data_IF_899481162432
#
_entry.id   IF_899481162432
#
_cell.length_a   1.000
_cell.length_b   1.000
_cell.length_c   1.000
_cell.angle_alpha   90.00
_cell.angle_beta   90.00
_cell.angle_gamma   90.00
#
_symmetry.space_group_name_H-M   'P 1'
#
loop_
_entity.id
_entity.type
_entity.pdbx_description
1 polymer ?
#
# COMPACT_ATOMS: atom_id res chain seq x y z
N UNK A 1 50.33 51.71 31.34
CA UNK A 1 49.46 53.02 31.77
C UNK A 1 47.64 52.81 31.30
N UNK A 2 47.18 52.84 32.22
CA UNK A 2 45.47 52.88 31.77
C UNK A 2 44.98 51.38 30.99
N UNK A 3 44.17 50.27 32.46
CA UNK A 3 43.58 49.88 31.85
C UNK A 3 42.22 50.32 31.72
N UNK A 4 41.21 49.23 30.85
CA UNK A 4 39.80 49.70 30.77
C UNK A 4 38.90 48.01 30.65
N UNK A 5 38.70 48.23 32.23
CA UNK A 5 37.84 46.57 32.12
C UNK A 5 36.56 47.28 31.85
N UNK A 6 35.84 46.37 30.66
CA UNK A 6 34.50 46.43 30.13
C UNK A 6 33.36 45.56 30.81
N UNK A 7 32.67 46.42 31.91
CA UNK A 7 31.87 45.23 32.40
C UNK A 7 30.72 44.29 31.55
N UNK A 8 31.08 43.44 31.90
CA UNK A 8 30.05 42.09 31.20
C UNK A 8 28.76 42.03 32.39
N UNK A 9 27.43 43.20 31.98
CA UNK A 9 25.97 42.42 32.97
C UNK A 9 25.91 41.41 32.50
N UNK A 10 25.54 40.58 33.14
CA UNK A 10 25.12 39.11 33.41
C UNK A 10 23.85 40.06 33.72
N UNK A 11 22.77 39.22 32.50
CA UNK A 11 21.53 39.75 32.42
C UNK A 11 21.03 37.97 33.39
N UNK A 12 20.47 38.24 34.21
CA UNK A 12 19.90 36.73 35.25
C UNK A 12 18.54 36.65 34.58
N UNK A 13 18.67 35.07 33.73
CA UNK A 13 17.21 34.89 33.42
C UNK A 13 16.87 34.26 34.32
N UNK A 14 15.68 34.81 34.50
CA UNK A 14 14.64 34.46 36.19
C UNK A 14 13.99 32.76 35.57
N UNK A 15 13.89 31.99 36.42
CA UNK A 15 13.29 30.72 36.06
C UNK A 15 11.95 30.87 35.67
N UNK A 16 11.98 30.09 34.67
CA UNK A 16 10.44 29.89 34.45
C UNK A 16 9.80 28.83 35.09
N UNK A 17 8.87 29.48 36.12
CA UNK A 17 7.76 28.76 36.51
C UNK A 17 6.89 28.18 36.28
N UNK A 18 6.42 26.76 35.62
CA UNK A 18 5.95 26.44 35.54
C UNK A 18 4.59 25.93 36.42
N UNK A 19 3.96 26.63 37.04
CA UNK A 19 2.80 26.66 37.57
C UNK A 19 1.43 25.11 36.56
N UNK A 20 1.61 23.77 37.12
CA UNK A 20 0.77 22.96 36.56
C UNK A 20 -0.41 23.70 36.45
N UNK A 21 -1.46 24.52 35.60
CA UNK A 21 -2.45 25.18 35.79
C UNK A 21 -2.39 25.66 34.22
N UNK A 22 -2.11 24.69 32.97
CA UNK A 22 -3.03 25.56 31.58
C UNK A 22 -2.66 24.06 31.36
N UNK A 23 -3.02 23.07 31.68
CA UNK A 23 -3.64 21.66 30.62
C UNK A 23 -5.20 22.60 29.97
N UNK A 24 -4.66 23.03 29.03
CA UNK A 24 -6.20 23.26 28.25
C UNK A 24 -6.73 21.67 27.85
N UNK A 25 -8.01 22.07 29.26
CA UNK A 25 -8.71 20.61 29.19
C UNK A 25 -9.45 20.59 27.62
N UNK A 26 -9.33 19.69 26.99
CA UNK A 26 -10.16 19.43 26.09
C UNK A 26 -11.42 19.09 26.48
N UNK A 27 -12.43 19.90 26.40
CA UNK A 27 -13.77 19.90 26.62
C UNK A 27 -14.03 18.63 25.94
N UNK A 28 -14.33 17.77 26.89
CA UNK A 28 -15.54 16.66 26.80
C UNK A 28 -16.35 17.18 25.74
N UNK A 29 -16.40 16.48 24.78
CA UNK A 29 -17.49 16.52 23.68
C UNK A 29 -18.43 16.12 24.64
N UNK A 30 -19.84 16.59 25.33
CA UNK A 30 -20.81 15.58 25.85
C UNK A 30 -21.24 14.44 25.43
N UNK A 31 -21.19 13.08 25.69
CA UNK A 31 -21.58 11.84 24.86
C UNK A 31 -22.98 12.44 24.84
N UNK A 32 -23.35 12.52 23.23
CA UNK A 32 -24.68 12.74 22.51
C UNK A 32 -25.01 11.43 22.93
N UNK A 33 -26.25 11.05 23.58
CA UNK A 33 -26.70 9.73 23.98
C UNK A 33 -27.00 8.80 22.61
N UNK A 34 -26.90 9.51 21.77
CA UNK A 34 -27.06 8.55 20.11
C UNK A 34 -26.12 8.65 19.65
N UNK A 35 -24.84 8.47 19.97
CA UNK A 35 -23.55 8.35 19.13
C UNK A 35 -23.67 6.69 19.22
N UNK A 36 -23.08 6.31 17.77
CA UNK A 36 -22.82 4.83 17.41
C UNK A 36 -21.45 4.57 17.96
N UNK A 37 -21.61 3.39 18.71
CA UNK A 37 -20.63 2.53 19.77
C UNK A 37 -20.24 1.04 18.80
N UNK A 38 -18.50 1.10 18.98
CA UNK A 38 -17.99 -0.33 18.20
C UNK A 38 -18.49 -1.44 19.14
N UNK A 39 -19.06 -2.27 18.95
CA UNK A 39 -19.42 -3.58 19.81
C UNK A 39 -18.94 -4.69 19.94
N UNK A 40 -17.91 -5.13 18.98
CA UNK A 40 -17.30 -6.32 18.39
C UNK A 40 -16.03 -5.57 17.40
N UNK A 41 -15.01 -6.89 17.37
CA UNK A 41 -14.10 -6.49 16.32
C UNK A 41 -13.79 -7.78 15.84
N UNK A 42 -13.91 -8.37 14.62
CA UNK A 42 -13.85 -9.38 14.66
C UNK A 42 -12.67 -9.89 12.84
N UNK A 43 -11.84 -10.98 13.28
CA UNK A 43 -10.56 -10.62 12.71
C UNK A 43 -10.89 -12.39 11.26
N UNK A 44 -10.41 -12.45 10.25
CA UNK A 44 -11.37 -13.38 8.92
C UNK A 44 -9.94 -13.91 8.85
N UNK A 45 -9.60 -15.13 8.56
CA UNK A 45 -8.54 -15.64 7.54
C UNK A 45 -8.59 -17.27 6.89
N UNK A 46 -8.53 -17.33 5.96
CA UNK A 46 -8.59 -18.42 5.19
C UNK A 46 -7.15 -19.22 4.63
N UNK A 47 -6.90 -20.16 5.15
CA UNK A 47 -5.43 -21.28 5.17
C UNK A 47 -5.36 -21.20 3.67
N UNK A 48 -6.01 -21.23 2.82
CA UNK A 48 -5.91 -21.13 1.07
C UNK A 48 -5.29 -19.86 0.53
N UNK A 49 -5.78 -18.80 1.60
CA UNK A 49 -4.69 -17.28 1.35
C UNK A 49 -4.34 -16.79 2.58
N UNK A 50 -2.74 -17.45 2.66
CA UNK A 50 -2.21 -17.71 3.78
C UNK A 50 -1.53 -16.00 4.70
N UNK A 51 -1.62 -15.15 3.60
CA UNK A 51 -1.31 -13.54 3.66
C UNK A 51 -2.20 -12.64 3.29
N UNK A 52 -3.39 -12.84 3.66
CA UNK A 52 -4.78 -12.31 3.75
C UNK A 52 -5.79 -11.95 5.41
N UNK A 53 -5.88 -11.18 5.50
CA UNK A 53 -6.44 -11.09 6.85
C UNK A 53 -7.48 -9.93 6.63
N UNK A 54 -8.73 -10.19 6.82
CA UNK A 54 -9.94 -9.04 6.83
C UNK A 54 -10.23 -8.74 8.23
N UNK A 55 -10.85 -7.74 8.35
CA UNK A 55 -11.19 -7.22 9.68
C UNK A 55 -12.75 -6.62 9.72
N UNK A 56 -13.29 -6.84 10.27
CA UNK A 56 -14.99 -6.58 10.73
C UNK A 56 -15.12 -5.95 11.85
N UNK A 57 -15.60 -4.65 11.68
CA UNK A 57 -16.39 -3.51 12.75
C UNK A 57 -17.53 -3.62 13.22
N UNK A 58 -18.29 -4.36 14.18
CA UNK A 58 -19.53 -4.31 14.50
C UNK A 58 -19.89 -2.97 15.17
N UNK A 59 -21.31 -2.57 15.49
CA UNK A 59 -21.50 -1.71 15.92
C UNK A 59 -22.82 -1.88 16.54
N UNK A 60 -23.47 -1.24 17.54
CA UNK A 60 -24.71 -1.24 18.08
C UNK A 60 -25.62 -1.08 17.18
N UNK A 61 -26.04 -0.23 16.13
CA UNK A 61 -26.51 0.63 15.17
C UNK A 61 -26.65 -1.00 13.69
N UNK A 62 -25.97 -1.95 14.06
CA UNK A 62 -26.09 -3.15 13.08
C UNK A 62 -25.27 -2.99 11.93
N UNK A 63 -24.56 -1.72 11.84
CA UNK A 63 -23.95 -1.60 10.85
C UNK A 63 -22.26 -2.80 10.81
N UNK A 64 -21.86 -2.93 9.63
CA UNK A 64 -20.42 -3.40 10.01
C UNK A 64 -19.70 -2.44 8.93
N UNK A 65 -18.36 -2.61 8.76
CA UNK A 65 -17.35 -1.83 8.25
C UNK A 65 -16.30 -3.02 8.08
N UNK A 66 -16.22 -3.23 6.58
CA UNK A 66 -14.99 -4.22 6.19
C UNK A 66 -13.37 -3.61 5.95
N UNK A 67 -12.30 -4.22 6.32
CA UNK A 67 -11.09 -3.66 6.08
C UNK A 67 -10.34 -5.27 5.66
N UNK A 68 -8.80 -4.55 5.04
CA UNK A 68 -8.04 -5.84 4.57
C UNK A 68 -6.41 -5.39 4.88
N UNK A 69 -5.68 -6.45 5.06
CA UNK A 69 -4.18 -6.13 4.91
C UNK A 69 -4.06 -7.21 4.52
N UNK A 70 -2.56 -7.02 3.99
CA UNK A 70 -1.88 -8.08 3.41
C UNK A 70 -0.26 -8.80 3.88
N UNK A 71 0.10 -9.83 4.07
CA UNK A 71 1.68 -10.00 4.73
C UNK A 71 1.26 -10.22 6.55
N UNK A 72 2.04 -11.03 7.10
CA UNK A 72 1.88 -11.32 8.14
C UNK A 72 0.72 -11.21 8.97
N UNK A 73 -0.22 -12.10 8.54
CA UNK A 73 -1.71 -11.71 9.24
C UNK A 73 -1.90 -12.42 10.23
N UNK A 74 -1.27 -13.29 10.71
CA UNK A 74 -1.01 -13.91 12.41
C UNK A 74 -0.48 -12.29 12.94
N UNK A 75 0.54 -11.82 13.11
CA UNK A 75 1.30 -10.94 13.34
C UNK A 75 0.14 -9.46 13.73
N UNK A 76 -0.73 -9.37 12.76
CA UNK A 76 -1.34 -8.13 12.73
C UNK A 76 -2.55 -8.70 13.22
N UNK A 77 -3.13 -9.71 13.30
CA UNK A 77 -4.35 -10.13 14.09
C UNK A 77 -4.05 -9.97 15.41
N UNK A 78 -2.90 -10.53 15.97
CA UNK A 78 -2.43 -10.43 17.21
C UNK A 78 -2.69 -9.03 17.85
N UNK A 79 -1.68 -8.20 17.04
CA UNK A 79 -2.13 -6.33 17.21
C UNK A 79 -3.63 -5.82 17.21
N UNK A 80 -4.19 -6.49 16.65
CA UNK A 80 -5.78 -5.74 16.15
C UNK A 80 -6.69 -6.20 17.85
N UNK A 81 -6.10 -7.38 18.18
CA UNK A 81 -7.05 -7.76 19.52
C UNK A 81 -6.51 -7.59 20.34
N UNK A 82 -5.34 -7.32 20.67
CA UNK A 82 -4.76 -7.10 21.71
C UNK A 82 -3.97 -5.43 21.81
N UNK A 83 -4.17 -4.83 20.95
CA UNK A 83 -3.55 -3.63 21.11
C UNK A 83 -4.92 -2.59 21.13
N UNK A 84 -5.60 -2.40 19.70
CA UNK A 84 -6.36 -1.75 19.12
C UNK A 84 -8.00 -2.24 19.70
N UNK A 85 -8.10 -3.38 20.12
CA UNK A 85 -9.84 -3.91 20.39
C UNK A 85 -9.69 -3.21 21.47
N UNK A 86 -9.04 -2.95 22.65
CA UNK A 86 -9.18 -2.68 24.05
C UNK A 86 -9.72 -1.45 24.09
N UNK A 87 -9.20 -0.57 23.03
CA UNK A 87 -9.27 1.22 22.96
C UNK A 87 -10.52 1.19 22.39
N UNK A 88 -10.57 0.78 21.00
CA UNK A 88 -11.66 1.03 20.02
C UNK A 88 -13.17 0.98 20.53
N UNK A 89 -13.30 -0.48 21.03
CA UNK A 89 -14.44 -0.82 21.58
C UNK A 89 -15.41 0.14 22.80
N UNK A 90 -16.52 0.14 22.16
CA UNK A 90 -17.12 1.36 22.89
C UNK A 90 -17.19 2.56 22.72
N UNK A 91 -16.06 2.90 21.36
CA UNK A 91 -15.84 4.37 20.91
C UNK A 91 -16.81 4.38 19.57
N UNK A 92 -16.92 5.46 19.44
CA UNK A 92 -17.92 6.21 17.95
C UNK A 92 -16.60 6.04 16.85
N UNK A 93 -17.23 5.17 16.03
CA UNK A 93 -16.24 4.43 14.71
C UNK A 93 -16.20 5.68 13.72
N UNK A 94 -16.85 6.79 13.74
CA UNK A 94 -16.83 7.86 12.67
C UNK A 94 -15.22 8.96 13.54
N UNK A 95 -15.04 9.27 14.90
CA UNK A 95 -14.08 9.63 14.79
C UNK A 95 -12.59 9.15 14.71
N UNK A 96 -12.49 8.85 13.44
CA UNK A 96 -11.42 8.35 12.46
C UNK A 96 -10.14 8.82 13.06
N UNK A 97 -9.64 10.55 12.70
CA UNK A 97 -8.75 10.82 12.97
C UNK A 97 -7.88 10.33 14.31
N UNK A 98 -9.02 10.79 15.88
CA UNK A 98 -9.14 10.70 16.87
C UNK A 98 -8.52 9.14 17.01
N UNK A 99 -8.99 8.25 16.61
CA UNK A 99 -8.18 6.79 16.34
C UNK A 99 -6.96 6.61 16.30
N UNK A 100 -6.84 7.10 14.74
CA UNK A 100 -5.44 7.25 14.17
C UNK A 100 -4.20 7.77 15.22
N UNK A 101 -4.65 9.25 15.91
CA UNK A 101 -3.75 10.15 16.80
C UNK A 101 -3.53 8.82 17.96
N UNK A 102 -4.31 8.52 18.15
CA UNK A 102 -4.43 7.56 19.72
C UNK A 102 -3.77 6.31 19.40
N UNK A 103 -3.91 5.37 18.11
CA UNK A 103 -3.30 4.43 17.72
C UNK A 103 -1.70 4.47 17.51
N UNK A 104 -1.51 5.67 17.25
CA UNK A 104 -0.17 6.13 16.75
C UNK A 104 0.84 6.27 17.58
N UNK A 105 0.19 5.84 19.09
CA UNK A 105 1.32 5.38 20.40
C UNK A 105 2.98 6.07 20.49
N UNK A 106 3.52 5.61 21.05
CA UNK A 106 4.88 6.20 20.98
C UNK A 106 5.43 5.84 19.34
N UNK A 107 5.44 7.44 19.00
CA UNK A 107 6.34 7.20 17.85
C UNK A 107 7.96 6.26 17.54
N UNK A 108 8.94 6.03 18.17
CA UNK A 108 9.63 5.37 18.14
C UNK A 108 9.34 4.08 17.92
N UNK A 109 7.96 3.51 18.05
CA UNK A 109 7.90 2.10 17.59
C UNK A 109 6.93 2.09 16.55
N UNK A 110 6.78 2.45 16.22
CA UNK A 110 5.69 3.15 14.77
C UNK A 110 6.75 2.57 13.78
N UNK A 111 6.50 1.61 13.08
CA UNK A 111 6.98 1.14 11.70
C UNK A 111 6.36 0.86 10.43
N UNK A 112 6.63 0.10 9.56
CA UNK A 112 5.34 -0.58 8.34
C UNK A 112 5.26 -1.84 8.52
N UNK A 113 5.62 -2.35 9.94
CA UNK A 113 5.21 -4.15 10.14
C UNK A 113 3.81 -3.91 10.29
N UNK A 114 3.71 -5.03 11.57
CA UNK A 114 2.42 -5.93 11.90
C UNK A 114 1.64 -5.07 12.68
N UNK A 115 1.85 -3.92 13.18
CA UNK A 115 1.17 -2.73 14.19
C UNK A 115 0.67 -1.81 12.86
N UNK A 116 1.49 -1.58 11.92
CA UNK A 116 1.04 -0.57 10.80
C UNK A 116 -0.39 -1.43 9.84
N UNK A 117 0.18 -2.93 9.87
CA UNK A 117 -0.49 -3.64 9.16
C UNK A 117 -2.03 -3.73 9.79
N UNK A 118 -2.46 -3.98 10.90
CA UNK A 118 -3.50 -4.01 12.06
C UNK A 118 -3.87 -2.75 11.97
N UNK A 119 -3.37 -1.43 11.89
CA UNK A 119 -3.73 -0.56 11.82
C UNK A 119 -4.48 0.16 10.31
N UNK A 120 -3.88 -0.38 9.68
CA UNK A 120 -4.50 -0.05 7.70
C UNK A 120 -5.79 -0.96 7.94
N UNK A 121 -5.77 -2.36 8.29
CA UNK A 121 -6.69 -2.69 8.01
C UNK A 121 -8.34 -1.91 9.22
N UNK A 122 -7.76 -1.99 10.09
CA UNK A 122 -9.06 -0.90 10.87
C UNK A 122 -9.33 0.46 10.16
N UNK A 123 -8.41 1.33 10.14
CA UNK A 123 -8.48 2.13 9.09
C UNK A 123 -9.56 1.81 7.81
N UNK A 124 -9.10 1.16 6.82
CA UNK A 124 -9.93 0.92 5.72
C UNK A 124 -11.58 0.45 6.57
N UNK A 125 -11.66 -0.03 7.08
CA UNK A 125 -13.19 -0.66 7.59
C UNK A 125 -13.65 0.72 8.46
N UNK A 126 -12.85 1.45 8.63
CA UNK A 126 -13.65 2.96 9.97
C UNK A 126 -14.74 3.51 9.07
N UNK A 127 -13.31 3.92 7.56
CA UNK A 127 -13.71 4.15 5.96
C UNK A 127 -15.39 4.20 5.58
N UNK A 128 -15.57 2.67 5.46
CA UNK A 128 -16.48 1.88 5.51
C UNK A 128 -17.57 1.57 6.14
N UNK A 129 -17.36 1.66 7.58
CA UNK A 129 -18.47 1.99 7.86
C UNK A 129 -19.00 3.58 7.83
N UNK A 130 -18.15 4.40 8.12
CA UNK A 130 -18.38 5.78 7.66
C UNK A 130 -19.47 5.80 6.31
N UNK A 131 -19.12 5.66 5.30
CA UNK A 131 -19.52 5.19 4.14
C UNK A 131 -21.10 4.36 4.59
N UNK A 132 -21.00 3.16 5.11
CA UNK A 132 -22.17 2.90 5.46
C UNK A 132 -23.72 3.77 6.15
N UNK A 133 -22.66 4.56 7.16
CA UNK A 133 -23.45 5.46 8.33
C UNK A 133 -24.61 6.38 7.11
N UNK A 134 -23.29 6.68 6.43
CA UNK A 134 -23.92 7.88 5.55
C UNK A 134 -24.81 7.49 4.44
N UNK A 135 -24.62 6.47 4.11
CA UNK A 135 -25.02 5.87 2.76
C UNK A 135 -24.62 6.35 1.38
N UNK A 136 -23.03 6.88 1.76
CA UNK A 136 -22.04 7.86 0.77
C UNK A 136 -21.36 6.20 0.21
N UNK A 137 -20.61 6.25 -0.80
CA UNK A 137 -18.90 5.56 -1.22
C UNK A 137 -18.04 6.57 -0.52
N UNK A 138 -17.14 6.14 -0.42
CA UNK A 138 -15.61 6.66 -0.18
C UNK A 138 -14.99 8.00 -0.24
N UNK A 139 -15.03 8.07 -1.78
CA UNK A 139 -14.42 9.14 -2.52
C UNK A 139 -15.24 10.59 -2.29
N UNK A 140 -16.72 10.06 -1.83
CA UNK A 140 -17.25 11.83 -1.15
C UNK A 140 -17.33 11.83 -0.10
N UNK A 141 -17.05 11.02 0.37
CA UNK A 141 -16.57 11.04 2.11
C UNK A 141 -14.88 12.48 1.63
N UNK A 142 -14.09 11.86 1.18
CA UNK A 142 -13.10 12.29 1.02
C UNK A 142 -12.78 14.05 0.58
N UNK A 143 -14.18 13.90 -0.13
CA UNK A 143 -14.37 15.80 -0.13
C UNK A 143 -14.57 15.65 -2.03
N UNK A 144 -15.10 14.62 -2.43
CA UNK A 144 -15.41 14.19 -3.68
C UNK A 144 -14.42 13.46 -4.86
N UNK A 145 -14.94 13.51 -6.18
CA UNK A 145 -13.64 12.98 -7.31
C UNK A 145 -13.46 14.16 -8.07
N UNK A 146 -11.87 14.09 -8.88
CA UNK A 146 -11.37 14.81 -9.40
C UNK A 146 -11.76 14.25 -10.86
N UNK A 147 -11.86 12.45 -10.69
CA UNK A 147 -11.68 12.16 -12.59
C UNK A 147 -12.76 11.15 -11.72
N UNK A 148 -13.18 10.37 -13.38
CA UNK A 148 -14.56 9.18 -13.10
C UNK A 148 -13.84 8.08 -12.77
N UNK A 149 -12.47 7.77 -13.61
CA UNK A 149 -12.02 7.06 -13.56
C UNK A 149 -10.47 7.01 -14.07
N UNK A 150 -9.51 6.02 -13.41
CA UNK A 150 -8.15 6.11 -13.36
C UNK A 150 -8.19 4.52 -14.38
N UNK A 151 -6.34 5.14 -14.84
CA UNK A 151 -5.88 3.88 -15.56
C UNK A 151 -5.13 2.83 -14.89
N UNK A 152 -5.46 1.39 -15.23
CA UNK A 152 -4.46 0.97 -14.36
C UNK A 152 -3.15 0.22 -15.47
N UNK A 153 -2.53 -0.20 -14.78
CA UNK A 153 -1.35 -1.36 -14.84
C UNK A 153 -1.54 -2.56 -14.80
N UNK A 154 -0.83 -3.45 -15.12
CA UNK A 154 -0.76 -4.78 -14.57
C UNK A 154 0.54 -5.28 -14.16
N UNK A 155 0.24 -5.60 -12.67
CA UNK A 155 1.69 -5.95 -12.01
C UNK A 155 1.51 -8.00 -12.55
N UNK A 156 2.46 -8.42 -13.46
CA UNK A 156 2.53 -9.47 -13.98
C UNK A 156 2.31 -10.91 -13.30
N UNK A 157 1.50 -10.88 -11.83
CA UNK A 157 1.65 -11.83 -11.18
C UNK A 157 0.69 -13.14 -12.19
N UNK A 158 1.22 -14.69 -11.56
CA UNK A 158 0.57 -15.44 -11.71
C UNK A 158 -0.63 -15.74 -10.54
N UNK A 159 -1.53 -16.99 -11.15
CA UNK A 159 -2.65 -16.86 -10.27
C UNK A 159 -2.31 -17.01 -8.99
N UNK A 160 -1.47 -18.13 -8.50
CA UNK A 160 -1.19 -19.19 -7.37
C UNK A 160 0.41 -18.31 -6.59
N UNK A 161 0.75 -16.88 -7.05
CA UNK A 161 1.76 -15.82 -6.34
C UNK A 161 1.60 -15.97 -4.98
N UNK A 162 2.33 -16.02 -4.29
CA UNK A 162 2.50 -15.72 -2.97
C UNK A 162 1.41 -16.52 -2.39
N UNK A 163 0.46 -17.51 -2.82
CA UNK A 163 -0.15 -18.15 -1.79
C UNK A 163 0.48 -19.79 -1.23
N UNK A 164 1.24 -20.07 -1.68
CA UNK A 164 2.09 -21.27 -0.70
C UNK A 164 1.98 -21.18 0.31
N UNK A 165 3.04 -20.10 0.55
CA UNK A 165 3.42 -19.59 2.35
C UNK A 165 3.19 -18.18 2.82
N UNK A 166 3.22 -17.80 4.00
CA UNK A 166 3.11 -16.47 4.21
C UNK A 166 4.04 -15.70 4.13
N UNK A 167 4.61 -15.51 3.04
CA UNK A 167 6.64 -15.17 3.03
C UNK A 167 6.99 -15.06 1.63
N UNK A 168 7.25 -13.82 0.96
CA UNK A 168 7.96 -13.71 -0.11
C UNK A 168 9.12 -14.11 -0.65
N UNK A 169 9.35 -15.04 -2.05
CA UNK A 169 10.47 -15.04 -2.28
C UNK A 169 10.28 -15.92 -4.24
N UNK A 170 10.99 -16.32 -4.74
CA UNK A 170 10.72 -17.18 -6.20
C UNK A 170 10.59 -18.61 -5.42
N UNK A 171 10.33 -19.13 -4.37
CA UNK A 171 9.77 -20.26 -3.79
C UNK A 171 8.45 -20.25 -4.12
N UNK A 172 7.82 -18.81 -3.81
CA UNK A 172 5.87 -18.55 -3.94
C UNK A 172 5.81 -18.02 -5.19
N UNK A 173 6.62 -18.02 -6.08
CA UNK A 173 5.55 -17.35 -7.49
C UNK A 173 4.93 -18.45 -8.13
N UNK A 174 4.44 -19.67 -7.62
CA UNK A 174 3.85 -20.32 -8.22
C UNK A 174 3.18 -21.08 -9.49
N UNK A 175 5.04 -21.16 -9.95
CA UNK A 175 4.95 -21.47 -11.24
C UNK A 175 5.17 -22.77 -11.58
N UNK A 176 4.54 -22.51 -13.31
CA UNK A 176 4.57 -23.98 -13.74
C UNK A 176 2.84 -25.11 -12.98
N UNK A 177 2.17 -24.25 -12.43
CA UNK A 177 0.64 -24.67 -12.54
C UNK A 177 -0.38 -24.07 -12.92
N UNK A 178 -0.80 -24.48 -13.88
CA UNK A 178 -2.01 -23.46 -14.18
C UNK A 178 -3.35 -23.77 -13.55
N UNK A 179 -3.59 -22.68 -12.68
CA UNK A 179 -4.90 -23.12 -12.08
C UNK A 179 -5.77 -21.79 -12.26
N UNK A 180 -5.49 -20.54 -13.13
CA UNK A 180 -6.23 -19.28 -12.91
C UNK A 180 -6.52 -19.13 -15.16
N UNK A 181 -6.90 -18.31 -14.86
CA UNK A 181 -7.20 -17.55 -16.26
C UNK A 181 -6.19 -16.88 -16.90
N UNK A 182 -5.16 -16.56 -15.88
CA UNK A 182 -3.91 -16.11 -16.33
C UNK A 182 -3.13 -15.94 -15.33
N UNK A 183 -1.74 -16.48 -16.13
CA UNK A 183 -0.28 -17.01 -15.98
C UNK A 183 0.55 -15.94 -16.55
N UNK A 184 0.64 -14.71 -15.68
CA UNK A 184 1.34 -13.75 -16.53
C UNK A 184 2.62 -13.59 -16.09
N UNK A 185 2.94 -14.10 -14.84
CA UNK A 185 4.46 -14.48 -14.29
C UNK A 185 4.75 -15.01 -15.02
N UNK A 186 4.58 -16.40 -15.33
CA UNK A 186 4.99 -17.51 -16.78
C UNK A 186 5.26 -17.19 -17.77
N UNK A 187 4.52 -16.24 -18.17
CA UNK A 187 4.36 -15.50 -19.28
C UNK A 187 5.39 -14.56 -19.63
N UNK A 188 5.87 -13.66 -18.97
CA UNK A 188 6.69 -12.58 -18.82
C UNK A 188 8.27 -13.24 -18.56
N UNK A 189 7.93 -14.47 -17.90
CA UNK A 189 9.72 -14.94 -18.59
C UNK A 189 9.67 -15.55 -19.93
N UNK A 190 8.43 -16.24 -20.68
CA UNK A 190 8.86 -16.97 -21.43
C UNK A 190 8.82 -16.68 -22.71
N UNK A 191 7.06 -15.44 -22.47
CA UNK A 191 6.63 -14.96 -24.03
C UNK A 191 6.22 -14.10 -23.86
N UNK A 192 6.98 -12.78 -23.13
CA UNK A 192 6.63 -11.46 -22.53
C UNK A 192 5.70 -10.54 -23.33
N UNK A 193 6.73 -10.73 -24.99
CA UNK A 193 5.61 -10.08 -26.45
C UNK A 193 4.53 -10.50 -26.28
N UNK A 194 4.20 -11.54 -25.88
CA UNK A 194 2.42 -12.55 -26.30
C UNK A 194 1.51 -11.79 -25.13
N UNK A 195 2.33 -11.56 -24.03
CA UNK A 195 1.93 -11.03 -22.82
C UNK A 195 1.29 -9.85 -22.98
N UNK A 196 2.36 -8.93 -23.59
CA UNK A 196 1.99 -7.69 -23.82
C UNK A 196 0.55 -7.02 -25.05
N UNK A 197 0.83 -8.28 -25.87
CA UNK A 197 -0.52 -8.07 -26.69
C UNK A 197 -1.68 -8.12 -26.28
N UNK A 198 -1.59 -9.40 -25.30
CA UNK A 198 -2.90 -9.57 -24.83
C UNK A 198 -3.39 -8.61 -23.43
N UNK A 199 -2.56 -8.13 -22.64
CA UNK A 199 -2.57 -6.59 -22.59
C UNK A 199 -3.23 -5.73 -22.84
N UNK A 200 -2.89 -5.40 -24.26
CA UNK A 200 -3.46 -4.41 -25.18
C UNK A 200 -4.72 -4.74 -25.69
N UNK A 201 -4.82 -6.01 -26.00
CA UNK A 201 -6.14 -6.35 -26.10
C UNK A 201 -7.30 -5.71 -25.28
N UNK A 202 -6.85 -5.67 -23.94
CA UNK A 202 -7.71 -5.64 -22.93
C UNK A 202 -7.76 -3.95 -22.87
N UNK A 203 -7.20 -3.65 -23.29
CA UNK A 203 -6.70 -1.91 -22.96
C UNK A 203 -5.83 -1.24 -21.92
N UNK A 204 -5.19 -2.57 -21.47
CA UNK A 204 -4.30 -2.37 -20.41
C UNK A 204 -3.20 -1.84 -20.98
N UNK A 205 -2.35 -0.88 -21.18
CA UNK A 205 -1.36 0.05 -21.72
C UNK A 205 -0.31 -0.01 -20.67
N UNK A 206 -0.28 -0.30 -19.46
CA UNK A 206 0.68 -0.33 -18.48
C UNK A 206 0.95 -1.99 -17.50
N UNK A 207 2.53 -1.92 -18.00
CA UNK A 207 2.76 -4.02 -17.21
C UNK A 207 3.82 -3.58 -16.61
N UNK A 208 4.36 -4.55 -15.11
CA UNK A 208 5.26 -4.07 -14.04
C UNK A 208 5.15 -5.95 -14.49
N UNK A 209 7.17 -5.99 -14.76
CA UNK A 209 7.61 -7.65 -14.02
C UNK A 209 8.69 -6.95 -13.74
N UNK A 210 9.29 -8.69 -13.06
CA UNK A 210 10.40 -8.83 -12.31
C UNK A 210 11.53 -9.92 -12.64
N UNK A 211 11.62 -10.23 -13.38
CA UNK A 211 12.60 -11.08 -13.82
C UNK A 211 14.16 -11.27 -13.08
N UNK A 212 14.25 -9.64 -12.07
CA UNK A 212 15.30 -10.05 -11.70
C UNK A 212 16.23 -10.37 -10.51
N UNK A 213 14.41 -11.42 -9.75
CA UNK A 213 14.36 -11.86 -8.33
C UNK A 213 15.44 -12.53 -8.33
N UNK A 214 15.56 -13.69 -9.36
CA UNK A 214 15.96 -15.16 -9.19
C UNK A 214 17.62 -14.89 -8.79
N UNK A 215 18.43 -13.90 -9.61
CA UNK A 215 19.32 -13.62 -9.31
C UNK A 215 20.15 -12.54 -7.79
N UNK A 216 18.81 -12.36 -7.38
CA UNK A 216 19.05 -11.48 -6.35
C UNK A 216 18.91 -12.08 -5.03
N UNK A 217 17.99 -13.69 -5.38
CA UNK A 217 17.84 -14.48 -4.13
C UNK A 217 19.18 -15.32 -4.03
N UNK A 218 19.50 -15.40 -5.17
CA UNK A 218 21.20 -16.41 -5.78
C UNK A 218 22.29 -15.84 -4.66
N UNK A 219 22.36 -14.61 -4.97
CA UNK A 219 23.78 -13.71 -4.42
C UNK A 219 22.99 -12.91 -2.87
N UNK A 220 21.89 -12.52 -2.68
CA UNK A 220 20.95 -11.94 -1.43
C UNK A 220 21.58 -10.78 -2.03
N UNK A 221 21.42 -10.17 -3.37
CA UNK A 221 21.32 -8.55 -3.38
C UNK A 221 22.85 -8.58 -3.48
N UNK A 222 23.73 -9.25 -3.46
CA UNK A 222 25.08 -8.46 -3.79
C UNK A 222 25.56 -8.64 -5.00
N UNK A 223 25.67 -9.66 -6.21
CA UNK A 223 25.84 -9.63 -7.32
C UNK A 223 24.84 -9.80 -8.15
N UNK A 224 25.23 -8.99 -9.55
CA UNK A 224 24.20 -10.22 -10.68
C UNK A 224 25.81 -10.26 -12.16
N UNK A 225 25.81 -11.11 -12.16
CA UNK A 225 26.56 -11.67 -13.24
C UNK A 225 26.39 -11.04 -15.24
N UNK A 226 27.20 -10.92 -15.54
CA UNK A 226 26.89 -10.60 -17.02
C UNK A 226 25.63 -11.35 -17.70
N UNK A 227 25.60 -12.91 -17.63
CA UNK A 227 25.00 -13.80 -18.03
C UNK A 227 23.30 -13.14 -17.46
N UNK A 228 23.46 -13.48 -16.14
CA UNK A 228 22.11 -13.33 -15.36
C UNK A 228 21.08 -11.56 -15.52
N UNK A 229 22.17 -10.90 -16.02
CA UNK A 229 21.63 -9.07 -16.26
C UNK A 229 20.91 -9.15 -17.54
N UNK A 230 21.89 -10.04 -18.62
CA UNK A 230 21.51 -10.07 -20.22
C UNK A 230 20.29 -11.17 -20.16
N UNK A 231 19.76 -12.11 -19.51
CA UNK A 231 18.45 -12.76 -19.00
C UNK A 231 17.33 -12.38 -18.28
N UNK A 232 18.35 -11.59 -17.45
CA UNK A 232 16.60 -10.26 -17.19
C UNK A 232 16.30 -9.50 -18.26
N UNK A 233 17.40 -9.02 -18.65
CA UNK A 233 16.92 -7.64 -19.48
C UNK A 233 15.84 -8.33 -20.66
N UNK A 234 16.28 -9.94 -21.42
CA UNK A 234 15.11 -10.12 -22.22
C UNK A 234 13.68 -10.28 -22.53
N UNK A 235 13.23 -9.93 -21.44
CA UNK A 235 11.65 -9.96 -21.37
C UNK A 235 11.46 -8.77 -21.72
N UNK A 236 11.73 -7.23 -21.23
CA UNK A 236 11.38 -5.83 -22.25
C UNK A 236 12.43 -5.76 -23.51
N UNK A 237 12.95 -6.15 -23.28
CA UNK A 237 13.57 -6.03 -25.11
C UNK A 237 12.76 -6.96 -26.24
N UNK A 238 12.19 -8.20 -25.72
CA UNK A 238 10.77 -8.84 -26.29
C UNK A 238 9.68 -7.71 -26.39
N UNK A 239 9.62 -7.19 -24.92
CA UNK A 239 8.18 -6.21 -25.03
C UNK A 239 8.46 -4.96 -26.05
N UNK A 240 9.47 -4.28 -26.06
CA UNK A 240 9.94 -3.63 -26.82
C UNK A 240 9.84 -3.47 -28.63
N UNK A 241 10.62 -4.40 -28.62
CA UNK A 241 10.44 -5.32 -29.91
C UNK A 241 9.15 -5.64 -30.54
N UNK A 242 8.22 -5.88 -29.74
CA UNK A 242 6.83 -6.31 -30.13
C UNK A 242 6.02 -4.87 -30.48
N UNK A 243 5.84 -4.19 -29.23
CA UNK A 243 4.94 -3.66 -28.95
C UNK A 243 5.18 -1.90 -28.91
N UNK A 244 6.63 -2.25 -28.87
CA UNK A 244 7.06 -0.54 -29.02
C UNK A 244 7.36 0.44 -27.56
N UNK A 245 6.87 1.54 -27.94
CA UNK A 245 6.43 2.89 -27.31
C UNK A 245 4.43 2.40 -26.84
N UNK A 246 3.93 1.92 -27.47
CA UNK A 246 2.08 1.61 -26.87
C UNK A 246 1.86 1.07 -25.46
N UNK A 247 2.84 0.21 -24.82
CA UNK A 247 3.46 -0.26 -23.88
C UNK A 247 4.05 1.09 -22.74
N UNK A 248 3.34 1.32 -21.52
CA UNK A 248 4.57 1.49 -20.93
C UNK A 248 5.00 0.57 -19.65
N UNK A 249 6.03 0.14 -19.58
CA UNK A 249 6.60 -1.00 -19.00
C UNK A 249 7.81 -0.50 -17.48
N UNK A 250 7.49 -1.61 -16.45
CA UNK A 250 7.68 -1.03 -15.52
C UNK A 250 8.65 -2.14 -14.66
N UNK A 251 9.85 -1.73 -14.45
CA UNK A 251 10.75 -2.89 -13.66
C UNK A 251 10.79 -2.97 -12.24
N UNK A 252 10.09 -3.96 -11.74
CA UNK A 252 10.37 -4.21 -10.00
C UNK A 252 11.66 -4.52 -9.90
N UNK A 253 12.02 -4.01 -8.57
CA UNK A 253 13.52 -5.02 -8.13
C UNK A 253 13.15 -5.40 -6.76
N UNK A 254 11.89 -5.32 -6.27
CA UNK A 254 11.72 -5.12 -4.62
C UNK A 254 12.75 -5.08 -3.27
N UNK A 255 13.14 -4.00 -3.64
CA UNK A 255 14.22 -3.59 -2.63
C UNK A 255 15.04 -4.32 -2.30
N UNK A 256 15.68 -5.43 -3.61
CA UNK A 256 16.18 -6.90 -2.93
C UNK A 256 18.21 -6.36 -3.26
N UNK A 257 18.05 -5.09 -3.46
CA UNK A 257 19.70 -5.09 -4.10
C UNK A 257 20.87 -3.68 -3.31
N UNK A 258 21.90 -4.41 -3.48
CA UNK A 258 22.64 -3.38 -3.00
C UNK A 258 23.04 -2.01 -3.94
N UNK A 259 23.49 -1.51 -3.45
CA UNK A 259 23.66 0.14 -4.39
C UNK A 259 24.21 -0.37 -5.58
N UNK A 260 25.62 -0.66 -5.39
CA UNK A 260 26.78 -0.99 -6.43
C UNK A 260 25.92 -1.91 -7.88
N UNK A 261 25.04 -3.13 -7.52
CA UNK A 261 24.45 -3.95 -8.20
C UNK A 261 22.93 -3.43 -8.69
N UNK A 262 22.53 -2.55 -7.79
CA UNK A 262 21.10 -1.62 -8.75
C UNK A 262 21.64 -0.62 -9.21
N UNK A 263 22.77 0.29 -9.65
CA UNK A 263 23.19 1.04 -10.20
C UNK A 263 23.26 0.46 -11.64
N UNK A 264 23.74 -0.66 -11.37
CA UNK A 264 24.06 -1.97 -12.95
C UNK A 264 23.06 -2.08 -13.46
N UNK A 265 22.32 -2.64 -12.87
CA UNK A 265 20.53 -2.88 -13.35
C UNK A 265 19.95 -1.66 -13.63
N UNK A 266 19.58 -0.69 -13.16
CA UNK A 266 19.58 0.62 -13.79
C UNK A 266 19.71 1.33 -15.03
N UNK A 267 21.07 1.51 -14.95
CA UNK A 267 22.06 1.61 -16.26
C UNK A 267 21.62 0.81 -17.32
N UNK A 268 21.70 -0.52 -17.37
CA UNK A 268 21.35 -1.66 -17.81
C UNK A 268 19.71 -1.03 -18.77
N UNK A 269 18.83 -0.81 -17.96
CA UNK A 269 17.55 -0.71 -18.23
C UNK A 269 17.51 0.70 -18.84
N UNK A 270 18.37 1.96 -18.82
CA UNK A 270 17.89 3.28 -19.33
C UNK A 270 17.82 2.89 -21.10
N UNK A 271 18.34 2.21 -21.73
CA UNK A 271 17.62 2.16 -22.76
C UNK A 271 16.84 2.14 -23.85
N UNK A 272 16.01 1.30 -22.72
CA UNK A 272 14.41 0.67 -22.75
C UNK A 272 13.28 1.99 -22.26
N UNK A 273 13.82 2.94 -21.89
CA UNK A 273 12.88 3.81 -21.56
C UNK A 273 11.42 3.60 -20.86
N UNK A 274 11.77 2.66 -19.59
CA UNK A 274 10.93 2.57 -18.84
C UNK A 274 9.98 3.67 -18.59
N UNK A 275 8.87 3.40 -17.46
CA UNK A 275 7.88 4.00 -17.32
C UNK A 275 8.64 4.95 -15.83
N UNK A 276 8.70 3.47 -15.09
CA UNK A 276 9.83 3.79 -13.88
C UNK A 276 10.87 2.06 -13.61
N UNK A 277 11.87 2.22 -12.85
CA UNK A 277 12.29 1.24 -11.98
C UNK A 277 11.64 1.38 -10.57
N UNK A 278 11.40 0.28 -9.67
CA UNK A 278 10.14 0.62 -8.79
C UNK A 278 11.48 -0.51 -7.57
N UNK A 279 11.59 0.24 -6.50
CA UNK A 279 12.45 0.07 -5.24
C UNK A 279 14.17 -0.60 -5.74
N UNK A 280 14.45 0.24 -6.20
CA UNK A 280 16.44 -0.31 -7.11
C UNK A 280 16.67 -1.33 -6.09
N UNK A 281 16.69 -0.43 -4.40
CA UNK A 281 17.64 -0.91 -3.72
C UNK A 281 17.35 -1.03 -2.57
N UNK A 282 18.31 -1.74 -1.72
CA UNK A 282 17.82 -2.38 -0.01
C UNK A 282 16.89 -0.76 0.47
N UNK A 283 15.44 -0.72 1.09
CA UNK A 283 15.20 0.40 1.48
C UNK A 283 15.42 0.78 2.53
N UNK A 284 15.94 0.03 3.47
CA UNK A 284 16.80 0.47 5.17
C UNK A 284 17.47 1.80 4.76
N UNK A 285 18.46 1.69 3.98
CA UNK A 285 19.43 2.95 3.45
C UNK A 285 18.85 4.35 2.92
N UNK A 286 18.32 4.94 3.20
CA UNK A 286 17.94 5.91 2.09
C UNK A 286 18.83 6.92 1.10
N UNK A 287 19.74 7.24 1.52
CA UNK A 287 20.88 7.95 1.09
C UNK A 287 21.75 6.51 0.31
N UNK A 288 21.38 5.59 -0.06
CA UNK A 288 21.85 4.54 -1.35
C UNK A 288 20.95 4.87 -2.30
N UNK A 289 19.14 5.08 -1.72
CA UNK A 289 18.25 4.99 -2.71
C UNK A 289 18.36 6.62 -3.64
N UNK A 290 18.69 7.54 -2.57
CA UNK A 290 18.92 8.85 -3.38
C UNK A 290 20.33 8.90 -4.07
N UNK A 291 21.44 8.08 -3.89
CA UNK A 291 22.31 8.24 -4.53
C UNK A 291 22.22 7.62 -6.29
N UNK A 292 21.13 6.29 -5.68
CA UNK A 292 21.05 5.50 -7.27
C UNK A 292 19.71 5.99 -8.33
N UNK A 293 19.16 6.93 -7.71
CA UNK A 293 18.04 7.99 -8.38
C UNK A 293 18.80 9.04 -8.96
N UNK A 294 19.83 9.68 -8.45
CA UNK A 294 20.27 10.48 -8.59
C UNK A 294 21.56 10.48 -10.48
N UNK A 295 21.58 8.87 -9.93
CA UNK A 295 22.59 8.50 -10.51
C UNK A 295 22.37 7.71 -12.14
N UNK A 296 21.21 7.64 -12.27
CA UNK A 296 20.56 6.83 -13.50
C UNK A 296 19.37 7.92 -14.08
N UNK A 297 19.07 7.98 -15.43
CA UNK A 297 18.51 8.81 -16.13
C UNK A 297 16.73 7.75 -16.27
N UNK A 298 16.85 6.32 -15.74
CA UNK A 298 15.46 5.39 -15.84
C UNK A 298 14.69 6.50 -14.28
N UNK A 299 13.34 6.61 -14.47
CA UNK A 299 12.87 7.40 -13.41
C UNK A 299 12.21 5.96 -12.23
N UNK A 300 13.15 6.33 -10.80
CA UNK A 300 12.55 5.69 -9.74
C UNK A 300 11.65 5.73 -8.86
N UNK A 301 10.75 4.89 -8.89
CA UNK A 301 9.38 5.15 -7.88
C UNK A 301 10.21 3.99 -6.74
N UNK A 302 9.41 4.21 -5.58
CA UNK A 302 9.29 3.68 -4.50
C UNK A 302 8.30 3.77 -3.09
N UNK A 303 8.03 2.71 -2.06
CA UNK A 303 7.19 3.16 -1.53
C UNK A 303 6.10 2.32 -0.32
N UNK A 304 6.27 1.31 -1.73
CA UNK A 304 4.93 0.45 -1.40
C UNK A 304 4.85 -0.59 0.10
N UNK A 305 6.10 -0.62 0.36
CA UNK A 305 6.58 -1.15 2.03
C UNK A 305 6.86 -0.33 2.98
N UNK A 306 6.27 1.28 2.99
CA UNK A 306 6.65 2.12 3.81
C UNK A 306 5.42 2.64 4.53
N UNK A 307 5.63 2.93 5.41
CA UNK A 307 4.41 3.32 6.28
C UNK A 307 4.41 4.37 7.32
N UNK A 308 3.19 4.98 7.50
CA UNK A 308 3.55 6.58 7.72
C UNK A 308 4.22 7.55 7.51
N UNK A 309 3.35 8.96 7.14
CA UNK A 309 3.54 9.93 6.82
C UNK A 309 5.34 10.40 6.85
N UNK A 310 5.73 10.02 7.84
CA UNK A 310 6.91 10.31 8.46
C UNK A 310 8.04 9.64 7.41
N UNK A 311 8.22 8.27 7.26
CA UNK A 311 8.70 7.69 6.20
C UNK A 311 8.83 8.22 4.73
N UNK A 312 7.31 8.49 4.37
CA UNK A 312 7.20 9.22 2.88
C UNK A 312 7.91 10.39 2.52
N UNK A 313 7.65 11.28 4.18
CA UNK A 313 8.11 12.59 4.08
C UNK A 313 9.70 12.66 3.63
N UNK A 314 10.23 11.58 4.09
CA UNK A 314 11.80 11.78 4.23
C UNK A 314 12.36 11.13 2.51
N UNK A 315 11.14 10.50 2.19
CA UNK A 315 11.34 10.00 0.77
C UNK A 315 11.04 11.28 -0.62
N UNK A 316 9.99 11.92 0.36
CA UNK A 316 9.59 13.17 -0.87
C UNK A 316 10.66 14.03 -0.52
N UNK A 317 11.12 14.87 0.56
CA UNK A 317 12.19 15.49 0.25
C UNK A 317 13.63 14.99 -0.25
N UNK A 318 13.77 14.01 -0.51
CA UNK A 318 14.74 13.87 -1.25
C UNK A 318 14.83 14.77 -3.02
N UNK A 319 13.47 14.49 -3.20
CA UNK A 319 13.64 15.08 -4.72
C UNK A 319 14.26 14.75 -5.45
N UNK A 320 13.92 13.56 -5.88
CA UNK A 320 14.80 12.91 -6.78
C UNK A 320 14.34 11.60 -7.08
N UNK A 321 12.95 11.33 -6.77
CA UNK A 321 12.10 10.27 -7.20
C UNK A 321 11.07 10.65 -7.89
N UNK A 322 10.64 9.87 -8.95
CA UNK A 322 9.65 9.79 -9.98
C UNK A 322 8.02 10.05 -9.58
N UNK A 323 8.06 9.09 -8.64
CA UNK A 323 6.90 8.36 -8.37
C UNK A 323 6.89 7.49 -6.45
N UNK A 324 6.23 8.20 -5.63
CA UNK A 324 5.35 7.45 -4.65
C UNK A 324 4.52 6.24 -4.68
N UNK A 325 4.68 5.46 -4.67
CA UNK A 325 4.17 4.07 -4.55
C UNK A 325 3.43 3.77 -3.18
N UNK A 326 2.11 3.81 -3.21
CA UNK A 326 1.25 3.79 -1.58
C UNK A 326 0.35 2.61 -1.66
N UNK A 327 0.98 1.07 -0.51
CA UNK A 327 -0.29 0.34 -0.49
C UNK A 327 -1.35 0.58 0.63
N UNK A 328 -2.43 0.44 0.67
CA UNK A 328 -3.47 1.19 1.77
C UNK A 328 -3.25 0.03 3.14
N UNK A 329 -2.98 -1.48 2.96
CA UNK A 329 -2.72 -2.48 3.23
C UNK A 329 -1.70 -2.13 4.56
N UNK A 330 -0.71 -1.62 4.01
CA UNK A 330 0.88 -1.49 5.02
C UNK A 330 1.04 0.07 5.33
N UNK A 331 0.42 1.03 4.59
CA UNK A 331 1.28 2.65 4.92
C UNK A 331 0.16 3.25 5.64
N UNK A 332 -1.04 2.67 6.58
CA UNK A 332 -1.36 2.97 7.66
C UNK A 332 -3.15 3.69 7.22
N UNK A 333 -3.55 2.65 6.43
CA UNK A 333 -4.60 2.87 5.16
C UNK A 333 -4.99 4.06 4.73
N UNK A 334 -6.49 4.24 4.22
CA UNK A 334 -6.70 5.18 3.82
C UNK A 334 -6.22 6.63 4.43
N UNK A 335 -6.16 7.12 5.72
CA UNK A 335 -6.01 8.05 6.40
C UNK A 335 -4.65 8.76 6.03
N UNK A 336 -3.96 8.03 6.33
CA UNK A 336 -2.25 8.04 5.87
C UNK A 336 -2.13 8.20 4.32
N UNK A 337 -2.47 7.54 3.90
CA UNK A 337 -2.34 7.79 2.47
C UNK A 337 -2.74 8.77 1.95
N UNK A 338 -3.80 9.27 2.02
CA UNK A 338 -4.53 10.99 1.47
C UNK A 338 -3.09 12.09 2.21
N UNK A 339 -2.75 11.33 3.67
CA UNK A 339 -2.22 12.01 3.33
C UNK A 339 -0.24 13.09 3.13
N UNK A 340 0.07 11.22 2.94
CA UNK A 340 1.13 11.26 2.19
C UNK A 340 1.08 11.63 0.43
N UNK A 341 -0.42 11.46 0.11
CA UNK A 341 -0.73 11.99 -1.23
C UNK A 341 -0.52 13.85 -1.45
N UNK A 342 -1.05 14.34 -0.07
CA UNK A 342 -1.81 15.56 0.12
C UNK A 342 0.27 16.58 0.29
N UNK A 343 1.20 15.49 0.70
CA UNK A 343 2.44 16.22 1.06
C UNK A 343 2.82 15.75 -0.39
N UNK A 344 3.04 14.80 -1.09
CA UNK A 344 3.40 14.97 -2.25
C UNK A 344 3.33 15.52 -3.57
N UNK A 345 1.91 16.22 -3.63
CA UNK A 345 0.98 17.04 -4.36
C UNK A 345 1.90 18.69 -3.97
N UNK A 346 2.45 18.83 -2.79
CA UNK A 346 2.93 20.09 -2.26
C UNK A 346 4.54 20.06 -2.60
N UNK A 347 4.68 18.90 -3.30
CA UNK A 347 6.35 18.47 -3.56
C UNK A 347 6.22 18.40 -5.45
N UNK A 348 5.08 19.12 -5.94
CA UNK A 348 5.10 17.95 -7.32
C UNK A 348 5.01 16.22 -7.70
N UNK A 349 5.12 15.73 -6.79
CA UNK A 349 5.52 14.45 -6.76
C UNK A 349 4.04 13.45 -7.27
N UNK A 350 4.07 13.10 -8.58
CA UNK A 350 2.90 11.42 -8.67
C UNK A 350 2.90 10.75 -7.50
N UNK A 351 1.67 10.64 -7.44
CA UNK A 351 1.35 8.85 -6.71
C UNK A 351 1.02 7.70 -7.57
N UNK A 352 1.49 6.98 -7.01
CA UNK A 352 0.58 5.70 -7.81
C UNK A 352 0.33 4.84 -6.43
N UNK A 353 -0.77 3.64 -6.78
CA UNK A 353 -1.64 2.75 -5.52
C UNK A 353 -1.34 1.58 -5.82
N UNK A 354 -0.71 0.61 -5.34
CA UNK A 354 0.42 -0.17 -5.15
C UNK A 354 -1.43 -1.59 -4.99
N UNK A 355 -1.47 -2.90 -5.62
CA UNK A 355 -2.34 -3.65 -5.48
C UNK A 355 -1.68 -4.70 -6.13
N UNK A 356 -0.86 -5.53 -5.15
CA UNK A 356 -1.12 -6.99 -5.45
C UNK A 356 -1.60 -7.83 -3.84
N UNK A 357 -2.00 -7.39 -3.19
CA UNK A 357 -2.81 -7.56 -2.04
C UNK A 357 -4.11 -7.95 -1.67
N UNK A 358 -5.29 -7.70 -2.04
CA UNK A 358 -6.59 -8.00 -1.66
C UNK A 358 -7.38 -7.39 -2.58
N UNK A 359 -8.79 -7.90 -2.80
CA UNK A 359 -10.06 -7.25 -3.39
C UNK A 359 -10.17 -6.08 -2.77
N UNK A 360 -10.45 -5.82 -1.35
CA UNK A 360 -10.77 -4.42 -0.54
C UNK A 360 -9.96 -3.52 -0.72
N UNK A 361 -8.70 -3.96 -0.34
CA UNK A 361 -7.69 -2.76 -0.83
C UNK A 361 -7.30 -2.37 -1.68
N UNK A 362 -7.69 -3.38 -3.20
CA UNK A 362 -7.97 -2.32 -4.56
C UNK A 362 -8.82 -1.65 -4.75
N UNK A 363 -10.32 -2.09 -3.83
CA UNK A 363 -11.28 -0.57 -3.70
C UNK A 363 -11.53 1.04 -2.80
N UNK A 364 -10.78 0.40 -1.64
CA UNK A 364 -10.17 1.42 -1.12
C UNK A 364 -9.20 2.32 -1.85
N UNK A 365 -7.92 1.83 -2.40
CA UNK A 365 -7.38 2.54 -3.64
C UNK A 365 -8.07 3.23 -4.59
N UNK A 366 -8.90 2.26 -5.11
CA UNK A 366 -9.43 3.06 -6.82
C UNK A 366 -10.59 4.13 -6.06
N UNK A 367 -10.90 4.00 -4.79
CA UNK A 367 -11.86 5.42 -3.90
C UNK A 367 -10.63 6.42 -4.01
N UNK A 368 -9.84 6.22 -2.99
CA UNK A 368 -8.56 7.16 -2.68
C UNK A 368 -8.22 7.86 -4.27
N UNK A 369 -8.05 7.19 -5.38
CA UNK A 369 -7.36 7.74 -6.47
C UNK A 369 -8.31 8.60 -6.86
N UNK A 370 -9.72 8.21 -7.11
CA UNK A 370 -10.57 9.35 -7.95
C UNK A 370 -10.27 10.86 -6.69
N UNK A 371 -10.12 11.01 -5.52
CA UNK A 371 -10.08 12.12 -4.68
C UNK A 371 -8.39 12.49 -4.80
N UNK A 372 -7.43 12.03 -5.08
CA UNK A 372 -6.15 12.24 -5.12
C UNK A 372 -5.72 13.21 -6.46
N UNK A 373 -5.33 13.94 -6.41
CA UNK A 373 -4.72 14.94 -7.80
C UNK A 373 -3.87 14.34 -8.66
N UNK A 374 -2.56 13.90 -8.03
CA UNK A 374 -1.63 14.00 -8.47
C UNK A 374 -1.41 12.28 -8.24
N UNK A 375 -2.32 11.40 -8.36
CA UNK A 375 -2.14 10.04 -9.14
C UNK A 375 -2.56 10.25 -10.28
N UNK A 376 -1.63 9.29 -11.20
CA UNK A 376 -1.81 8.97 -12.37
C UNK A 376 -2.04 7.86 -12.87
N UNK A 377 -1.87 6.77 -12.23
CA UNK A 377 -2.14 5.63 -12.68
C UNK A 377 -1.97 4.22 -11.25
N UNK A 378 -3.11 3.59 -11.56
CA UNK A 378 -3.40 2.74 -10.45
C UNK A 378 -2.89 1.25 -10.56
N UNK A 379 -2.13 0.20 -9.93
CA UNK A 379 -1.90 -1.15 -10.18
C UNK A 379 -2.93 -1.89 -10.25
N UNK A 380 -3.10 -3.00 -10.79
CA UNK A 380 -4.09 -4.00 -10.57
C UNK A 380 -3.29 -5.72 -10.80
N UNK A 381 -3.67 -6.63 -10.53
CA UNK A 381 -3.02 -7.93 -10.74
C UNK A 381 -4.14 -8.92 -11.82
N UNK A 382 -3.81 -9.07 -12.96
CA UNK A 382 -5.14 -9.48 -13.66
C UNK A 382 -5.19 -10.77 -13.38
N UNK A 383 -4.28 -11.69 -13.04
CA UNK A 383 -4.13 -13.15 -12.22
C UNK A 383 -5.35 -13.13 -10.94
N UNK A 384 -4.99 -12.37 -10.44
CA UNK A 384 -5.87 -12.56 -9.37
C UNK A 384 -7.45 -11.54 -9.56
N UNK A 385 -7.64 -10.43 -9.93
CA UNK A 385 -8.58 -9.36 -10.39
C UNK A 385 -9.69 -10.80 -11.51
N UNK A 386 -9.18 -11.16 -12.34
CA UNK A 386 -10.43 -12.20 -12.95
C UNK A 386 -9.98 -13.58 -12.56
N UNK A 387 -9.42 -14.28 -11.44
CA UNK A 387 -9.11 -14.56 -10.66
C UNK A 387 -9.77 -15.08 -9.74
N UNK A 388 -9.20 -14.91 -8.35
CA UNK A 388 -9.77 -15.47 -7.39
C UNK A 388 -10.67 -14.05 -6.43
N UNK A 389 -10.31 -12.96 -6.90
CA UNK A 389 -11.17 -11.86 -5.95
C UNK A 389 -12.59 -12.19 -6.01
N UNK A 390 -13.12 -12.52 -7.00
CA UNK A 390 -14.46 -12.75 -7.48
C UNK A 390 -14.62 -13.89 -6.61
N UNK A 391 -14.26 -14.84 -6.09
CA UNK A 391 -13.94 -15.77 -5.22
C UNK A 391 -14.51 -15.10 -3.73
N UNK A 392 -13.97 -14.31 -3.67
CA UNK A 392 -14.14 -14.06 -1.71
C UNK A 392 -14.91 -12.34 -1.71
N UNK A 393 -15.36 -11.64 -2.68
CA UNK A 393 -15.73 -10.75 -2.19
C UNK A 393 -17.14 -10.34 -3.45
N UNK A 394 -18.39 -9.87 -2.84
CA UNK A 394 -19.78 -9.44 -3.27
C UNK A 394 -19.60 -8.81 -5.10
N UNK A 395 -18.33 -8.18 -5.28
CA UNK A 395 -18.73 -7.16 -6.29
C UNK A 395 -16.82 -6.75 -6.50
N UNK A 396 -16.72 -6.24 -7.56
CA UNK A 396 -15.20 -5.84 -7.96
C UNK A 396 -15.40 -4.75 -8.54
N UNK A 397 -14.40 -3.79 -8.02
CA UNK A 397 -14.38 -2.09 -8.66
C UNK A 397 -14.22 -2.21 -10.21
N UNK A 398 -15.11 -2.10 -11.12
CA UNK A 398 -15.07 -2.35 -12.54
C UNK A 398 -13.89 -1.81 -13.27
N UNK A 399 -13.47 -2.87 -14.41
CA UNK A 399 -12.32 -2.06 -15.41
C UNK A 399 -12.63 -2.51 -16.95
N UNK A 400 -12.70 -1.55 -17.24
CA UNK A 400 -13.15 -1.09 -18.52
C UNK A 400 -12.31 -0.58 -19.19
N UNK A 401 -11.31 -0.98 -20.61
CA UNK A 401 -10.50 -0.50 -21.65
C UNK A 401 -9.66 -0.25 -20.59
N UNK A 402 -8.84 -0.92 -19.57
CA UNK A 402 -7.55 -0.34 -19.06
C UNK A 402 -8.24 0.94 -18.08
N UNK A 403 -9.00 0.75 -17.90
CA UNK A 403 -9.63 2.19 -16.76
C UNK A 403 -10.80 1.75 -15.54
N UNK A 404 -10.40 1.75 -14.67
CA UNK A 404 -10.74 1.22 -13.18
C UNK A 404 -12.00 2.81 -12.54
N UNK A 405 -13.07 2.29 -12.05
CA UNK A 405 -13.01 3.17 -11.05
C UNK A 405 -14.00 2.46 -10.27
N UNK A 406 -14.04 3.42 -8.85
CA UNK A 406 -15.37 2.83 -7.56
C UNK A 406 -16.27 2.30 -7.73
N UNK A 407 -16.67 1.10 -7.33
CA UNK A 407 -18.37 0.79 -6.82
C UNK A 407 -19.28 1.91 -6.41
N UNK A 408 -20.56 2.07 -7.31
CA UNK A 408 -20.96 3.07 -6.60
C UNK A 408 -21.67 2.88 -4.94
N UNK A 409 -21.59 1.58 -4.61
CA UNK A 409 -22.42 1.31 -3.44
C UNK A 409 -21.90 2.28 -2.30
N UNK A 410 -22.14 2.18 -0.62
CA UNK A 410 -21.68 2.99 0.25
C UNK A 410 -20.71 2.01 0.79
N UNK A 411 -19.62 2.52 1.59
CA UNK A 411 -18.09 2.76 1.91
C UNK A 411 -17.30 2.43 0.70
N UNK A 412 -16.54 1.05 0.54
CA UNK A 412 -15.70 0.75 -0.50
C UNK A 412 -16.47 -0.32 -1.19
N UNK A 413 -18.24 -0.27 -1.26
CA UNK A 413 -18.76 -1.18 -1.67
C UNK A 413 -18.75 -2.61 -1.99
N UNK A 414 -18.06 -3.00 -1.30
CA UNK A 414 -17.65 -4.63 -1.09
C UNK A 414 -18.17 -5.32 0.19
N UNK A 415 -18.27 -6.73 0.03
CA UNK A 415 -18.76 -7.46 1.18
C UNK A 415 -17.77 -8.76 0.96
N UNK A 416 -17.57 -9.58 1.88
CA UNK A 416 -17.04 -10.81 1.89
C UNK A 416 -18.10 -11.86 1.87
N UNK A 417 -17.99 -12.75 0.29
CA UNK A 417 -19.32 -13.75 0.54
C UNK A 417 -19.82 -14.67 1.19
N UNK A 418 -20.62 -14.41 1.69
CA UNK A 418 -21.69 -15.45 2.68
C UNK A 418 -20.65 -17.22 2.98
N UNK A 419 -20.09 -17.38 1.73
CA UNK A 419 -19.29 -18.65 1.51
C UNK A 419 -18.10 -18.83 1.92
N UNK A 420 -17.76 -17.64 2.22
CA UNK A 420 -16.35 -17.75 2.60
C UNK A 420 -15.93 -17.66 3.87
N UNK A 421 -17.43 -17.02 4.78
CA UNK A 421 -17.27 -17.34 6.43
C UNK A 421 -17.53 -18.83 6.53
N UNK A 422 -18.09 -19.49 5.70
CA UNK A 422 -18.84 -21.02 6.55
C UNK A 422 -17.68 -22.01 5.53
N UNK A 423 -16.34 -21.79 4.67
CA UNK A 423 -15.31 -22.63 4.98
C UNK A 423 -14.81 -23.40 6.28
N UNK A 424 -14.83 -24.83 5.79
CA UNK A 424 -13.68 -25.33 6.59
C UNK A 424 -12.47 -25.13 6.94
N UNK A 425 -11.54 -24.15 6.12
CA UNK A 425 -10.50 -23.32 6.42
C UNK A 425 -10.42 -22.29 7.15
N UNK A 426 -11.46 -21.26 7.25
CA UNK A 426 -12.18 -20.32 7.75
C UNK A 426 -11.53 -20.16 9.27
N UNK A 427 -10.28 -19.60 9.48
CA UNK A 427 -10.53 -18.88 10.75
C UNK A 427 -11.13 -17.38 11.50
N UNK A 428 -11.45 -17.20 12.11
CA UNK A 428 -12.79 -16.63 13.08
C UNK A 428 -12.01 -15.97 14.55
N UNK A 429 -11.18 -14.87 14.82
CA UNK A 429 -11.26 -14.52 16.24
C UNK A 429 -12.09 -13.48 16.61
N UNK A 430 -12.47 -13.11 17.74
CA UNK A 430 -13.72 -11.91 17.73
C UNK A 430 -13.14 -11.32 19.73
N UNK A 431 -13.14 -10.19 19.35
CA UNK A 431 -13.21 -9.52 20.62
C UNK A 431 -14.56 -8.67 20.51
N UNK A 432 -15.24 -8.68 22.03
CA UNK A 432 -16.32 -7.71 22.22
C UNK A 432 -16.26 -6.78 23.49
N UNK A 433 -17.31 -6.06 23.33
CA UNK A 433 -17.28 -4.74 24.10
C UNK A 433 -17.90 -5.77 25.71
N UNK A 434 -16.89 -5.99 26.65
CA UNK A 434 -17.68 -6.59 27.69
C UNK A 434 -18.53 -6.00 28.49
#
# INVERSE_FOLDING_TARGET
>A
MRSNEAARSQRRIAPWNWTAKACVGFASFEDNGDAMKLTAIETIRLEEFPNLLWVYLHTDQGLVGLGETFYGPGAAEAHIHEVIAPYLLGQDPLEIDRHQAHLLGYLGFVGSSAEMRGRSAVDIALWDLWGHATNQPIYRLLGGAVRDSIRVYNTCAGYRYVRSRPTQGTANFGLGTSAGPYEDLDAFLVRADELAHSLLEMGITGMKIWPFDYAAEASQGQYISAADLGKALEPFERIRKAVGKTMDVMAELHSLWNRPTALKICRALEPLNLLWVEDPVFMDHLHSLEEVARSTTAPVAVGETRGGRADFRSLIEMDALSTIILDLSWCGGISEARKVAMIAEAWHVPVAFHDCSGPVVLAASTHLAMNVRNCFIQEMVRAFYYGWYGELVTTLPPIEQGMIRPPAAPGHGLRLLPEVLKRSDCRRRRSELS
#
